data_IF_008659196301
#
_entry.id   IF_008659196301
#
_cell.length_a   1.000
_cell.length_b   1.000
_cell.length_c   1.000
_cell.angle_alpha   90.00
_cell.angle_beta   90.00
_cell.angle_gamma   90.00
#
_symmetry.space_group_name_H-M   'P 1'
#
loop_
_entity.id
_entity.type
_entity.pdbx_description
1 polymer ?
#
# COMPACT_ATOMS: atom_id res chain seq x y z
N UNK A 1 27.91 73.78 -32.43
CA UNK A 1 27.75 73.55 -30.98
C UNK A 1 26.62 73.13 -30.18
N UNK A 2 25.24 73.68 -30.76
CA UNK A 2 24.17 73.33 -30.03
C UNK A 2 23.66 72.04 -30.44
N UNK A 3 23.69 71.49 -31.60
CA UNK A 3 23.41 70.02 -32.15
C UNK A 3 24.29 69.17 -31.44
N UNK A 4 25.96 69.65 -31.48
CA UNK A 4 26.82 68.74 -30.66
C UNK A 4 26.59 68.20 -29.13
N UNK A 5 26.05 69.27 -28.23
CA UNK A 5 25.62 69.44 -27.07
C UNK A 5 24.19 68.42 -27.15
N UNK A 6 23.00 68.47 -28.05
CA UNK A 6 22.04 67.92 -28.20
C UNK A 6 22.51 66.43 -28.17
N UNK A 7 23.37 66.08 -29.54
CA UNK A 7 24.03 64.34 -29.39
C UNK A 7 24.30 64.19 -28.15
N UNK A 8 25.58 64.54 -27.73
CA UNK A 8 25.70 63.97 -26.02
C UNK A 8 24.32 64.29 -25.14
N UNK A 9 23.32 65.11 -25.20
CA UNK A 9 22.83 64.64 -23.99
C UNK A 9 21.55 63.80 -23.88
N UNK A 10 21.53 63.43 -25.32
CA UNK A 10 20.62 62.04 -26.30
C UNK A 10 21.41 60.62 -26.00
N UNK A 11 22.68 60.75 -26.13
CA UNK A 11 23.67 59.65 -25.98
C UNK A 11 23.97 59.59 -24.30
N UNK A 12 23.86 60.48 -23.44
CA UNK A 12 23.94 60.31 -22.12
C UNK A 12 22.74 59.29 -21.57
N UNK A 13 21.37 60.32 -21.77
CA UNK A 13 20.10 59.58 -21.39
C UNK A 13 20.13 57.95 -22.38
N UNK A 14 20.12 57.84 -23.29
CA UNK A 14 20.11 56.60 -23.40
C UNK A 14 21.01 55.69 -22.68
N UNK A 15 22.25 55.97 -22.30
CA UNK A 15 23.20 55.29 -21.13
C UNK A 15 22.34 55.12 -20.42
N UNK A 16 22.01 56.16 -19.31
CA UNK A 16 20.98 56.06 -18.30
C UNK A 16 20.23 55.10 -18.30
N UNK A 17 19.55 55.36 -19.28
CA UNK A 17 18.04 54.29 -19.61
C UNK A 17 18.93 52.61 -19.34
N UNK A 18 19.47 52.64 -20.41
CA UNK A 18 20.45 50.67 -20.54
C UNK A 18 20.94 50.57 -19.35
N UNK A 19 21.88 51.40 -18.14
CA UNK A 19 21.89 50.92 -16.97
C UNK A 19 20.54 50.61 -15.90
N UNK A 20 19.44 51.46 -16.22
CA UNK A 20 18.73 51.59 -15.34
C UNK A 20 17.98 50.28 -15.53
N UNK A 21 17.91 49.94 -16.89
CA UNK A 21 17.12 48.36 -17.08
C UNK A 21 17.68 47.27 -16.72
N UNK A 22 19.01 47.53 -17.00
CA UNK A 22 19.98 46.48 -16.81
C UNK A 22 19.93 46.27 -15.14
N UNK A 23 19.74 46.98 -14.02
CA UNK A 23 19.65 46.92 -12.48
C UNK A 23 18.55 46.16 -12.43
N UNK A 24 17.35 47.06 -12.80
CA UNK A 24 16.07 47.05 -12.34
C UNK A 24 16.10 45.05 -12.96
N UNK A 25 15.97 44.66 -14.54
CA UNK A 25 15.85 42.98 -14.54
C UNK A 25 16.16 42.23 -13.35
N UNK A 26 17.71 41.95 -12.67
CA UNK A 26 18.27 41.31 -11.58
C UNK A 26 16.92 41.65 -10.75
N UNK A 27 16.89 42.69 -10.36
CA UNK A 27 15.59 43.17 -8.92
C UNK A 27 14.67 42.77 -9.09
N UNK A 28 14.00 42.66 -10.08
CA UNK A 28 12.53 42.38 -10.52
C UNK A 28 12.78 40.78 -10.35
N UNK A 29 13.69 39.86 -10.39
CA UNK A 29 14.20 38.18 -10.43
C UNK A 29 14.27 38.36 -8.94
N UNK A 30 15.09 38.94 -8.65
CA UNK A 30 15.57 39.26 -6.89
C UNK A 30 13.77 39.08 -5.79
N UNK A 31 12.94 39.81 -6.34
CA UNK A 31 11.59 40.29 -5.81
C UNK A 31 10.62 39.00 -5.94
N UNK A 32 10.85 38.53 -6.70
CA UNK A 32 9.96 37.43 -7.51
C UNK A 32 10.21 36.31 -6.77
N UNK A 33 11.64 35.51 -6.68
CA UNK A 33 12.27 34.84 -6.12
C UNK A 33 11.44 34.18 -5.10
N UNK A 34 11.65 34.95 -4.53
CA UNK A 34 11.01 34.87 -3.06
C UNK A 34 9.17 33.65 -2.92
N UNK A 35 8.59 34.10 -3.93
CA UNK A 35 7.02 33.59 -4.28
C UNK A 35 7.12 32.47 -5.18
N UNK A 36 8.41 32.54 -5.94
CA UNK A 36 8.19 31.21 -6.65
C UNK A 36 8.69 29.95 -5.70
N UNK A 37 9.54 30.26 -4.81
CA UNK A 37 9.94 29.24 -3.79
C UNK A 37 8.42 29.09 -2.89
N UNK A 38 7.97 29.87 -2.71
CA UNK A 38 6.97 29.80 -1.51
C UNK A 38 6.19 28.50 -2.38
N UNK A 39 5.39 29.32 -3.50
CA UNK A 39 4.66 28.70 -4.68
C UNK A 39 5.17 26.91 -4.63
N UNK A 40 6.13 26.85 -4.87
CA UNK A 40 6.97 25.26 -4.97
C UNK A 40 6.35 24.58 -3.79
N UNK A 41 7.48 24.59 -2.65
CA UNK A 41 7.01 24.24 -1.17
C UNK A 41 5.58 24.34 -1.19
N UNK A 42 4.63 24.65 -1.35
CA UNK A 42 3.46 24.54 -1.03
C UNK A 42 2.73 23.50 -2.58
N UNK A 43 3.06 23.49 -3.11
CA UNK A 43 2.94 22.80 -4.37
C UNK A 43 3.52 21.13 -3.73
N UNK A 44 4.52 21.27 -3.74
CA UNK A 44 5.33 19.88 -3.21
C UNK A 44 4.56 19.34 -1.53
N UNK A 45 4.24 20.31 -1.22
CA UNK A 45 4.07 20.17 0.43
C UNK A 45 2.35 19.26 0.13
N UNK A 46 1.46 19.48 -1.12
CA UNK A 46 0.35 18.83 -1.36
C UNK A 46 0.57 17.75 -2.14
N UNK A 47 1.66 17.91 -3.03
CA UNK A 47 1.93 16.37 -3.35
C UNK A 47 2.29 15.21 -2.47
N UNK A 48 3.07 15.50 -1.47
CA UNK A 48 3.80 14.64 -0.70
C UNK A 48 2.38 14.31 0.36
N UNK A 49 1.61 14.91 0.51
CA UNK A 49 0.22 14.79 1.03
C UNK A 49 -0.63 13.84 0.35
N UNK A 50 -0.58 14.24 -0.93
CA UNK A 50 -1.52 13.13 -1.57
C UNK A 50 -0.79 12.14 -1.61
N UNK A 51 0.21 11.73 -1.75
CA UNK A 51 1.14 10.34 -1.84
C UNK A 51 0.87 9.72 -0.23
N UNK A 52 1.15 10.17 0.43
CA UNK A 52 0.81 10.03 2.36
C UNK A 52 -0.53 9.62 2.06
N UNK A 53 -2.12 10.22 1.51
CA UNK A 53 -2.93 9.47 2.24
C UNK A 53 -3.45 8.33 0.67
N UNK A 54 -2.76 8.43 -0.32
CA UNK A 54 -2.92 7.49 -1.07
C UNK A 54 -2.22 6.06 -0.32
N UNK A 55 -0.51 6.34 -0.16
CA UNK A 55 -0.14 5.08 0.69
C UNK A 55 -1.22 4.73 1.88
N UNK A 56 -1.79 5.05 2.31
CA UNK A 56 -2.66 5.08 3.71
C UNK A 56 -3.93 4.40 2.77
N UNK A 57 -5.03 4.65 2.35
CA UNK A 57 -5.81 4.12 1.47
C UNK A 57 -5.17 2.56 1.05
N UNK A 58 -4.43 2.15 0.47
CA UNK A 58 -3.47 1.25 -0.33
C UNK A 58 -3.28 0.18 1.01
N UNK A 59 -2.46 0.58 2.05
CA UNK A 59 -2.63 -0.41 3.48
C UNK A 59 -3.47 -0.75 3.93
N UNK A 60 -4.76 -0.10 3.72
CA UNK A 60 -5.86 0.00 4.39
C UNK A 60 -6.89 -1.64 3.50
N UNK A 61 -6.30 -1.07 2.40
CA UNK A 61 -7.05 -2.15 1.11
C UNK A 61 -6.30 -3.09 1.50
N UNK A 62 -5.21 -3.18 1.67
CA UNK A 62 -4.53 -4.30 1.57
C UNK A 62 -4.91 -5.45 2.75
N UNK A 63 -4.40 -4.34 3.65
CA UNK A 63 -4.96 -5.45 5.06
C UNK A 63 -6.43 -6.08 5.03
N UNK A 64 -7.82 -5.09 4.41
CA UNK A 64 -8.89 -5.92 4.26
C UNK A 64 -8.98 -6.95 3.26
N UNK A 65 -7.65 -7.26 2.35
CA UNK A 65 -7.88 -8.23 1.40
C UNK A 65 -7.52 -9.47 2.40
N UNK A 66 -6.58 -9.16 2.98
CA UNK A 66 -5.87 -10.27 3.91
C UNK A 66 -6.86 -10.57 4.35
N UNK A 67 -7.58 -9.83 5.43
CA UNK A 67 -8.52 -10.09 6.28
C UNK A 67 -9.49 -11.32 5.79
N UNK A 68 -10.42 -11.11 4.51
CA UNK A 68 -11.14 -11.43 3.88
C UNK A 68 -10.96 -12.98 3.47
N UNK A 69 -8.57 -12.65 3.07
CA UNK A 69 -8.47 -14.09 2.59
C UNK A 69 -8.24 -14.77 3.70
N UNK A 70 -8.03 -14.52 5.05
CA UNK A 70 -8.06 -15.47 5.77
C UNK A 70 -9.45 -16.36 6.25
N UNK A 71 -10.24 -15.47 6.64
CA UNK A 71 -11.59 -15.51 6.86
C UNK A 71 -11.84 -16.71 6.19
N UNK A 72 -11.94 -16.96 4.99
CA UNK A 72 -11.96 -17.86 3.87
C UNK A 72 -11.32 -19.20 3.84
N UNK A 73 -10.07 -19.19 4.16
CA UNK A 73 -8.70 -19.71 4.54
C UNK A 73 -9.34 -20.81 6.21
N UNK A 74 -9.65 -20.26 6.91
CA UNK A 74 -10.24 -20.81 8.34
C UNK A 74 -11.59 -21.58 8.12
N UNK A 75 -12.67 -20.44 7.43
CA UNK A 75 -13.90 -21.48 7.06
C UNK A 75 -13.69 -22.70 5.92
N UNK A 76 -12.73 -22.82 4.91
CA UNK A 76 -12.67 -23.74 4.37
C UNK A 76 -11.71 -24.89 5.01
N UNK A 77 -11.01 -24.80 6.05
CA UNK A 77 -10.12 -25.98 6.98
C UNK A 77 -11.14 -26.35 8.10
N UNK A 78 -12.11 -25.44 8.69
CA UNK A 78 -13.75 -25.90 9.54
C UNK A 78 -14.38 -26.60 9.24
N UNK A 79 -14.32 -26.74 7.82
CA UNK A 79 -15.72 -27.20 6.52
C UNK A 79 -14.73 -28.76 6.26
N UNK A 80 -13.63 -29.14 6.36
CA UNK A 80 -12.48 -30.42 5.93
C UNK A 80 -12.37 -30.98 7.24
N UNK A 81 -12.56 -30.01 8.02
CA UNK A 81 -12.18 -30.25 9.67
C UNK A 81 -13.55 -31.31 9.74
N UNK A 82 -15.11 -30.25 9.49
CA UNK A 82 -16.15 -31.02 10.26
C UNK A 82 -16.25 -32.20 9.01
N UNK A 83 -15.90 -32.65 7.62
CA UNK A 83 -16.20 -33.55 7.06
C UNK A 83 -15.24 -34.93 7.63
N UNK A 84 -14.11 -34.22 7.66
CA UNK A 84 -13.39 -35.96 8.05
C UNK A 84 -13.89 -36.27 9.80
N UNK A 85 -14.11 -35.27 10.86
CA UNK A 85 -14.96 -35.84 11.54
C UNK A 85 -16.42 -36.65 11.25
N UNK A 86 -16.93 -36.35 10.12
CA UNK A 86 -18.36 -37.33 9.77
C UNK A 86 -17.98 -38.75 8.79
N UNK A 87 -16.34 -38.25 8.22
CA UNK A 87 -16.11 -39.29 7.92
C UNK A 87 -15.47 -40.96 8.74
N UNK A 88 -15.06 -40.01 9.68
CA UNK A 88 -14.41 -41.16 11.02
C UNK A 88 -15.64 -41.58 11.80
N UNK A 89 -16.59 -40.78 12.16
CA UNK A 89 -18.36 -41.28 12.63
C UNK A 89 -18.30 -42.33 11.54
N UNK A 90 -18.71 -42.01 10.01
CA UNK A 90 -19.09 -43.63 10.03
C UNK A 90 -18.46 -44.54 9.92
N UNK A 91 -17.06 -44.17 9.52
CA UNK A 91 -16.16 -45.79 9.76
C UNK A 91 -16.38 -46.56 10.86
N UNK A 92 -15.79 -45.76 12.08
CA UNK A 92 -16.66 -46.26 13.63
C UNK A 92 -17.78 -46.93 13.32
N UNK A 93 -18.66 -46.71 12.75
CA UNK A 93 -19.87 -46.90 12.94
C UNK A 93 -20.15 -48.22 12.45
N UNK A 94 -19.88 -48.53 11.29
CA UNK A 94 -19.37 -49.58 10.07
C UNK A 94 -18.65 -50.78 11.23
N UNK A 95 -17.77 -50.14 11.44
CA UNK A 95 -16.20 -51.28 12.41
C UNK A 95 -17.62 -51.90 13.15
N UNK A 96 -18.17 -51.24 13.65
CA UNK A 96 -19.02 -51.73 15.35
C UNK A 96 -20.26 -52.27 15.03
N UNK A 97 -20.59 -51.83 13.40
CA UNK A 97 -21.83 -52.51 13.38
C UNK A 97 -21.55 -54.16 12.12
N UNK A 98 -20.58 -54.06 11.74
CA UNK A 98 -20.35 -55.22 11.12
C UNK A 98 -20.09 -56.18 12.13
N UNK A 99 -19.43 -55.89 13.41
CA UNK A 99 -19.72 -57.05 14.31
C UNK A 99 -17.84 -58.38 13.58
N UNK A 100 -17.10 -57.15 12.81
CA UNK A 100 -15.92 -58.04 12.87
C UNK A 100 -14.93 -57.76 14.44
N UNK A 101 -13.78 -59.00 13.77
CA UNK A 101 -13.07 -58.83 15.81
C UNK A 101 -12.02 -57.86 14.64
N UNK A 102 -12.18 -56.88 14.96
CA UNK A 102 -11.21 -55.65 14.69
C UNK A 102 -9.69 -55.86 15.41
N UNK A 103 -10.06 -56.31 17.12
CA UNK A 103 -8.75 -56.62 17.70
C UNK A 103 -7.82 -57.28 17.26
N UNK A 104 -8.35 -58.62 16.67
CA UNK A 104 -7.61 -59.55 16.18
C UNK A 104 -6.90 -59.61 15.07
N UNK A 105 -7.42 -58.82 13.86
CA UNK A 105 -6.35 -57.77 12.67
C UNK A 105 -5.57 -57.18 13.39
N UNK A 106 -4.25 -57.07 13.35
CA UNK A 106 -3.27 -55.86 13.31
C UNK A 106 -3.58 -55.17 12.49
N UNK A 107 -4.01 -54.95 11.38
CA UNK A 107 -4.40 -53.92 10.30
C UNK A 107 -5.32 -53.00 10.74
N UNK A 108 -6.49 -53.77 10.85
CA UNK A 108 -7.78 -53.29 11.27
C UNK A 108 -7.84 -52.75 13.16
N UNK A 109 -6.92 -53.03 13.70
CA UNK A 109 -6.39 -52.78 14.61
C UNK A 109 -5.71 -51.00 14.72
N UNK A 110 -4.56 -51.55 13.76
CA UNK A 110 -4.39 -49.83 13.70
C UNK A 110 -4.88 -48.60 13.20
N UNK A 111 -6.17 -49.01 11.87
CA UNK A 111 -7.05 -48.21 11.42
C UNK A 111 -7.66 -47.48 12.62
N UNK A 112 -8.15 -48.50 13.45
CA UNK A 112 -8.83 -47.84 14.41
C UNK A 112 -8.79 -46.94 15.50
N UNK A 113 -7.39 -47.81 15.78
CA UNK A 113 -6.96 -46.37 17.09
C UNK A 113 -6.34 -45.21 16.43
N UNK A 114 -5.94 -45.70 14.78
CA UNK A 114 -5.76 -44.14 13.94
C UNK A 114 -7.06 -42.95 13.97
N UNK A 115 -8.34 -43.55 13.64
CA UNK A 115 -9.46 -42.88 13.96
C UNK A 115 -9.45 -42.04 15.10
N UNK A 116 -9.48 -43.21 16.43
CA UNK A 116 -9.44 -42.20 17.52
C UNK A 116 -8.79 -41.51 17.86
N UNK A 117 -7.18 -41.14 17.35
CA UNK A 117 -6.53 -40.09 17.93
C UNK A 117 -6.69 -39.04 17.10
N UNK A 118 -7.26 -38.83 16.20
CA UNK A 118 -7.49 -37.29 15.60
C UNK A 118 -8.60 -36.94 16.34
N UNK A 119 -9.53 -37.19 17.13
CA UNK A 119 -10.37 -36.25 17.95
C UNK A 119 -9.95 -35.41 18.79
N UNK A 120 -8.58 -35.31 19.09
CA UNK A 120 -8.10 -33.82 20.21
C UNK A 120 -7.23 -33.10 19.82
N UNK A 121 -7.36 -32.27 18.67
CA UNK A 121 -6.99 -30.93 18.64
C UNK A 121 -8.17 -29.66 18.86
N UNK A 122 -8.04 -29.59 20.29
CA UNK A 122 -8.92 -28.56 20.83
C UNK A 122 -7.93 -27.34 20.61
#
# INVERSE_FOLDING_TARGET
>A
LILETMKHIVLLSQTIIEYQQFYCSPNYLMLNFPNYVIALKKDGGRKLQQIQTMMKSQKEKQASVNVIETEKMLNKLEQERHMTTVIQNVFQNLIIGSRVNWAEDPSLKAIVLQLEKNLYLQ
#
